data_IF_665690621647
#
_entry.id   IF_665690621647
#
_cell.length_a   1.000
_cell.length_b   1.000
_cell.length_c   1.000
_cell.angle_alpha   90.00
_cell.angle_beta   90.00
_cell.angle_gamma   90.00
#
_symmetry.space_group_name_H-M   'P 1'
#
loop_
_entity.id
_entity.type
_entity.pdbx_description
1 polymer ?
#
# COMPACT_ATOMS: atom_id res chain seq x y z
N UNK A 1 21.71 -8.88 -30.45
CA UNK A 1 22.14 -9.39 -28.44
C UNK A 1 21.85 -7.69 -28.62
N UNK A 2 22.78 -6.78 -28.24
CA UNK A 2 21.91 -5.36 -28.18
C UNK A 2 21.17 -4.73 -28.24
N UNK A 3 20.11 -4.56 -29.22
CA UNK A 3 18.80 -4.30 -29.35
C UNK A 3 17.59 -4.94 -28.70
N UNK A 4 18.01 -6.12 -28.56
CA UNK A 4 16.73 -7.18 -27.55
C UNK A 4 17.06 -6.48 -25.97
N UNK A 5 18.22 -6.34 -25.40
CA UNK A 5 18.93 -6.04 -24.08
C UNK A 5 18.29 -4.10 -23.90
N UNK A 6 18.40 -3.51 -24.99
CA UNK A 6 17.90 -2.46 -24.96
C UNK A 6 16.34 -2.43 -25.22
N UNK A 7 15.53 -3.08 -25.49
CA UNK A 7 14.14 -2.96 -25.72
C UNK A 7 13.97 -3.66 -24.15
N UNK A 8 14.35 -4.79 -23.92
CA UNK A 8 14.25 -5.13 -22.06
C UNK A 8 14.33 -4.06 -21.24
N UNK A 9 15.41 -3.71 -21.48
CA UNK A 9 15.42 -2.19 -20.42
C UNK A 9 14.16 -1.58 -20.74
N UNK A 10 14.02 -0.65 -21.73
CA UNK A 10 12.87 0.28 -22.29
C UNK A 10 11.59 0.00 -21.49
N UNK A 11 11.60 -1.71 -21.55
CA UNK A 11 10.19 -2.24 -20.83
C UNK A 11 10.40 -1.88 -19.80
N UNK A 12 11.26 -2.67 -19.16
CA UNK A 12 11.40 -2.61 -17.47
C UNK A 12 11.50 -1.04 -17.02
N UNK A 13 12.19 -0.04 -17.54
CA UNK A 13 11.91 1.15 -17.34
C UNK A 13 10.25 2.16 -16.93
N UNK A 14 9.78 1.50 -17.94
CA UNK A 14 8.25 2.58 -18.04
C UNK A 14 7.77 1.21 -17.06
N UNK A 15 7.48 0.09 -17.32
CA UNK A 15 6.81 -0.45 -15.93
C UNK A 15 7.10 0.09 -14.63
N UNK A 16 8.76 0.13 -14.79
CA UNK A 16 8.73 0.46 -13.14
C UNK A 16 8.35 2.15 -13.19
N UNK A 17 8.20 2.93 -14.10
CA UNK A 17 7.63 4.12 -13.86
C UNK A 17 5.88 3.96 -13.65
N UNK A 18 5.54 3.46 -14.49
CA UNK A 18 4.12 3.54 -13.63
C UNK A 18 3.87 3.05 -12.58
N UNK A 19 4.52 1.86 -11.71
CA UNK A 19 4.92 1.76 -10.13
C UNK A 19 5.55 2.75 -9.35
N UNK A 20 6.64 4.02 -9.77
CA UNK A 20 7.01 4.78 -9.08
C UNK A 20 5.52 6.13 -8.97
N UNK A 21 5.15 6.26 -10.05
CA UNK A 21 3.61 7.03 -10.10
C UNK A 21 2.57 6.49 -8.88
N UNK A 22 2.11 5.35 -8.97
CA UNK A 22 1.18 5.07 -7.90
C UNK A 22 1.71 5.03 -6.34
N UNK A 23 3.34 4.69 -6.32
CA UNK A 23 3.94 4.99 -5.06
C UNK A 23 4.27 6.27 -5.04
N UNK A 24 4.45 7.43 -5.93
CA UNK A 24 4.70 8.94 -5.16
C UNK A 24 3.51 9.28 -5.08
N UNK A 25 2.61 9.05 -6.15
CA UNK A 25 0.79 9.97 -5.62
C UNK A 25 0.79 9.42 -4.12
N UNK A 26 0.87 8.23 -3.93
CA UNK A 26 -0.10 7.36 -2.23
C UNK A 26 0.96 7.96 -1.13
N UNK A 27 2.18 9.00 -1.61
CA UNK A 27 3.15 9.78 -0.34
C UNK A 27 2.97 11.00 -0.11
N UNK A 28 2.84 11.75 -1.52
CA UNK A 28 2.82 12.88 -1.74
C UNK A 28 1.69 13.93 -1.13
N UNK A 29 0.54 13.28 -1.38
CA UNK A 29 -1.26 13.44 -1.29
C UNK A 29 -1.05 13.32 0.33
N UNK A 30 -0.20 12.88 1.48
CA UNK A 30 -0.24 13.07 2.59
C UNK A 30 0.26 14.07 3.13
N UNK A 31 1.07 14.81 2.11
CA UNK A 31 1.62 16.28 2.92
C UNK A 31 0.70 17.36 2.70
N UNK A 32 -0.23 16.54 1.36
CA UNK A 32 -1.42 18.44 1.12
C UNK A 32 -1.93 17.92 1.79
N UNK A 33 -2.72 17.83 3.22
CA UNK A 33 -3.55 17.38 3.98
C UNK A 33 -4.10 18.78 4.22
N UNK A 34 -2.98 19.45 4.78
CA UNK A 34 -3.57 21.01 5.25
C UNK A 34 -4.18 22.19 4.23
N UNK A 35 -3.54 21.60 3.93
CA UNK A 35 -3.95 22.61 2.01
C UNK A 35 -5.26 22.26 1.32
N UNK A 36 -5.52 20.58 1.55
CA UNK A 36 -6.31 20.23 1.10
C UNK A 36 -8.00 20.32 2.13
N UNK A 37 -7.59 20.59 3.63
CA UNK A 37 -8.31 20.42 4.55
C UNK A 37 -9.19 22.07 4.05
N UNK A 38 -8.23 23.12 4.04
CA UNK A 38 -8.50 24.33 3.56
C UNK A 38 -9.40 24.76 2.67
N UNK A 39 -8.39 24.34 1.44
CA UNK A 39 -8.99 24.57 -0.32
C UNK A 39 -10.30 23.60 -0.43
N UNK A 40 -11.00 22.46 0.45
CA UNK A 40 -12.22 21.64 0.10
C UNK A 40 -12.94 21.89 0.96
N UNK A 41 -12.79 22.49 2.03
CA UNK A 41 -13.68 23.17 3.32
C UNK A 41 -13.89 21.45 4.00
N UNK A 42 -12.76 21.15 4.69
CA UNK A 42 -13.24 19.57 4.95
C UNK A 42 -12.75 19.19 6.03
N UNK A 43 -13.07 18.57 7.21
CA UNK A 43 -12.32 17.98 8.35
C UNK A 43 -11.85 16.72 8.18
N UNK A 44 -11.55 16.33 9.62
CA UNK A 44 -10.57 15.16 9.24
C UNK A 44 -11.15 14.02 9.08
N UNK A 45 -12.41 13.78 8.84
CA UNK A 45 -13.45 12.25 8.30
C UNK A 45 -12.97 12.82 7.12
N UNK A 46 -12.83 14.34 6.24
CA UNK A 46 -12.64 13.94 4.73
C UNK A 46 -11.25 13.68 4.40
N UNK A 47 -10.67 14.52 5.12
CA UNK A 47 -8.80 14.10 4.99
C UNK A 47 -8.60 12.48 4.74
N UNK A 48 -9.35 11.68 5.85
CA UNK A 48 -9.37 10.12 6.18
C UNK A 48 -9.91 9.61 4.82
N UNK A 49 -11.11 10.32 3.97
CA UNK A 49 -11.33 10.00 2.83
C UNK A 49 -10.46 10.38 1.56
N UNK A 50 -9.52 11.03 1.63
CA UNK A 50 -8.69 11.59 0.52
C UNK A 50 -7.75 10.22 0.16
N UNK A 51 -7.50 9.94 1.02
CA UNK A 51 -6.27 8.84 1.28
C UNK A 51 -7.16 7.69 1.32
N UNK A 52 -8.30 7.20 1.88
CA UNK A 52 -8.53 5.66 1.56
C UNK A 52 -9.58 5.29 0.60
N UNK A 53 -10.35 6.43 0.20
CA UNK A 53 -10.79 6.05 -1.27
C UNK A 53 -10.07 5.73 -2.47
N UNK A 54 -8.77 6.22 -2.83
CA UNK A 54 -7.37 5.51 -3.62
C UNK A 54 -7.54 4.41 -2.90
N UNK A 55 -6.91 4.05 -1.53
CA UNK A 55 -6.51 2.52 -1.52
C UNK A 55 -7.53 1.84 -1.25
N UNK A 56 -8.64 1.59 -0.94
CA UNK A 56 -9.92 1.13 -0.88
C UNK A 56 -9.64 0.27 -2.66
N UNK A 57 -10.17 1.28 -3.59
CA UNK A 57 -10.37 0.77 -4.65
C UNK A 57 -8.98 0.24 -5.40
N UNK A 58 -7.83 0.77 -5.19
CA UNK A 58 -6.67 -0.28 -5.51
C UNK A 58 -6.94 -1.89 -5.10
N UNK A 59 -7.10 -1.78 -3.81
CA UNK A 59 -6.90 -2.99 -3.15
C UNK A 59 -8.27 -3.64 -3.38
N UNK A 60 -9.19 -3.49 -3.66
CA UNK A 60 -10.57 -3.86 -4.66
C UNK A 60 -9.89 -4.59 -5.73
N UNK A 61 -9.92 -3.54 -6.47
CA UNK A 61 -9.34 -4.12 -7.69
C UNK A 61 -8.04 -4.84 -8.39
N UNK A 62 -7.08 -5.27 -7.33
CA UNK A 62 -5.79 -5.42 -7.66
C UNK A 62 -5.42 -7.23 -8.14
N UNK A 63 -6.59 -8.00 -7.88
CA UNK A 63 -6.78 -9.20 -8.05
C UNK A 63 -7.22 -9.54 -9.03
N UNK A 64 -8.60 -8.02 -9.56
CA UNK A 64 -8.86 -8.45 -10.92
C UNK A 64 -8.42 -7.45 -12.07
N UNK A 65 -7.47 -6.66 -11.47
CA UNK A 65 -6.75 -6.13 -12.20
C UNK A 65 -5.69 -7.30 -13.03
N UNK A 66 -4.77 -8.48 -12.07
CA UNK A 66 -4.14 -9.55 -12.67
C UNK A 66 -4.87 -10.30 -13.42
N UNK A 67 -6.40 -10.60 -13.00
CA UNK A 67 -7.18 -11.45 -14.03
C UNK A 67 -7.97 -10.87 -14.86
N UNK A 68 -7.72 -9.69 -15.53
CA UNK A 68 -8.28 -8.94 -16.62
C UNK A 68 -6.76 -8.73 -17.68
N UNK A 69 -5.97 -8.32 -17.18
CA UNK A 69 -4.62 -9.06 -18.02
C UNK A 69 -4.55 -10.35 -18.52
N UNK A 70 -4.63 -11.05 -17.92
CA UNK A 70 -4.53 -12.40 -18.46
C UNK A 70 -5.33 -12.51 -19.59
N UNK A 71 -6.52 -11.64 -19.28
CA UNK A 71 -7.99 -12.67 -20.33
C UNK A 71 -7.50 -11.47 -21.12
N UNK A 72 -6.95 -10.52 -22.06
CA UNK A 72 -7.33 -9.31 -22.94
C UNK A 72 -5.64 -9.11 -22.83
N UNK A 73 -4.67 -9.20 -22.49
CA UNK A 73 -3.49 -9.38 -22.20
C UNK A 73 -3.27 -8.10 -21.76
N UNK A 74 -1.53 -7.97 -20.71
CA UNK A 74 -1.06 -7.60 -19.71
C UNK A 74 -0.60 -5.87 -20.43
N UNK A 75 -0.32 -5.58 -21.63
CA UNK A 75 0.22 -4.52 -22.55
C UNK A 75 -1.26 -3.58 -22.32
N UNK A 76 -2.36 -4.12 -22.59
CA UNK A 76 -3.58 -3.44 -23.09
C UNK A 76 -4.08 -3.09 -21.58
N UNK A 77 -4.29 -3.78 -20.75
CA UNK A 77 -4.76 -3.08 -19.31
C UNK A 77 -3.79 -2.46 -18.66
N UNK A 78 -2.34 -2.28 -19.14
CA UNK A 78 -1.42 -1.17 -19.04
C UNK A 78 -1.79 -0.14 -19.04
N UNK A 79 -1.57 -0.23 -20.42
CA UNK A 79 -2.16 1.57 -20.98
C UNK A 79 -3.61 1.54 -21.04
N UNK A 80 -4.50 1.35 -20.01
CA UNK A 80 -6.00 1.10 -19.72
C UNK A 80 -5.31 1.96 -18.21
N UNK A 81 -4.80 1.31 -17.69
CA UNK A 81 -4.22 1.81 -16.28
C UNK A 81 -3.22 3.46 -16.29
N UNK A 82 -2.36 3.33 -17.84
CA UNK A 82 -1.77 4.92 -17.59
C UNK A 82 -3.22 5.92 -17.89
N UNK A 83 -3.76 5.73 -18.99
CA UNK A 83 -4.64 6.61 -19.26
C UNK A 83 -6.09 6.61 -17.82
N UNK A 84 -6.23 5.70 -17.15
CA UNK A 84 -7.45 5.87 -16.15
C UNK A 84 -6.61 6.86 -14.84
N UNK A 85 -5.48 6.29 -14.81
CA UNK A 85 -4.49 6.68 -13.45
C UNK A 85 -4.24 8.59 -13.62
N UNK A 86 -3.64 8.70 -14.87
CA UNK A 86 -3.37 10.14 -15.45
C UNK A 86 -4.76 11.26 -15.36
N UNK A 87 -5.77 10.72 -16.10
CA UNK A 87 -6.54 10.74 -16.30
C UNK A 87 -7.65 11.35 -14.60
N UNK A 88 -7.81 10.32 -13.88
CA UNK A 88 -7.93 10.65 -12.88
C UNK A 88 -7.01 11.85 -11.99
N UNK A 89 -5.68 11.84 -12.06
CA UNK A 89 -4.87 12.75 -11.40
C UNK A 89 -5.09 14.53 -12.22
N UNK A 90 -5.56 14.49 -13.45
CA UNK A 90 -6.31 15.56 -13.69
C UNK A 90 -7.19 16.09 -13.27
N UNK A 91 -8.44 15.23 -13.00
CA UNK A 91 -9.73 15.30 -12.62
C UNK A 91 -9.44 15.75 -10.41
N UNK A 92 -8.67 15.06 -10.03
CA UNK A 92 -8.22 14.98 -8.48
C UNK A 92 -7.35 16.93 -8.52
N UNK A 93 -6.25 17.08 -9.41
CA UNK A 93 -6.26 18.67 -9.40
C UNK A 93 -7.06 19.63 -9.51
N UNK A 94 -7.88 19.56 -10.85
CA UNK A 94 -9.33 20.07 -10.70
C UNK A 94 -10.52 20.33 -10.11
N UNK A 95 -10.31 19.28 -8.84
CA UNK A 95 -11.16 19.02 -7.42
C UNK A 95 -11.68 20.56 -6.94
N UNK A 96 -12.67 21.17 -6.70
CA UNK A 96 -13.35 22.06 -6.33
C UNK A 96 -14.59 21.83 -4.83
N UNK A 97 -14.67 20.33 -5.05
CA UNK A 97 -15.39 19.59 -3.65
C UNK A 97 -14.22 18.43 -3.36
N UNK A 98 -14.77 17.87 -1.63
CA UNK A 98 -14.52 17.10 -1.49
C UNK A 98 -15.29 15.70 -2.20
N UNK A 99 -16.61 15.55 -2.17
CA UNK A 99 -17.58 14.47 -3.24
C UNK A 99 -16.56 14.01 -4.67
N UNK A 100 -15.99 14.96 -4.71
CA UNK A 100 -15.62 15.33 -6.63
C UNK A 100 -13.98 14.38 -6.56
N UNK A 101 -13.35 15.57 -5.37
CA UNK A 101 -12.11 14.84 -5.05
C UNK A 101 -11.94 13.04 -4.63
N UNK A 102 -12.84 12.94 -3.95
CA UNK A 102 -12.96 11.43 -3.36
C UNK A 102 -13.15 10.45 -4.74
N UNK A 103 -14.48 10.62 -5.08
CA UNK A 103 -14.42 10.35 -6.41
C UNK A 103 -13.38 10.24 -7.94
N UNK A 104 -12.66 11.21 -7.88
CA UNK A 104 -11.56 11.36 -8.45
C UNK A 104 -10.63 10.11 -8.32
N UNK A 105 -10.06 10.16 -6.51
CA UNK A 105 -9.50 9.29 -5.91
C UNK A 105 -9.50 7.77 -6.45
N UNK A 106 -10.93 7.22 -6.80
CA UNK A 106 -11.67 5.73 -6.62
C UNK A 106 -11.12 5.83 -7.71
N UNK A 107 -11.37 6.61 -8.73
CA UNK A 107 -11.02 6.58 -10.45
C UNK A 107 -9.07 6.14 -10.79
N UNK A 108 -8.69 6.84 -9.71
CA UNK A 108 -7.17 6.77 -9.75
C UNK A 108 -6.63 5.58 -8.75
N UNK A 109 -7.61 4.88 -8.00
CA UNK A 109 -6.81 3.96 -7.42
C UNK A 109 -7.30 2.86 -8.23
N UNK A 110 -8.37 2.51 -9.34
CA UNK A 110 -8.71 1.58 -10.26
C UNK A 110 -7.33 1.68 -10.97
N UNK A 111 -7.06 2.81 -11.96
CA UNK A 111 -6.11 2.84 -12.93
C UNK A 111 -4.36 2.33 -12.05
N UNK A 112 -4.71 2.70 -10.46
CA UNK A 112 -3.30 1.92 -10.02
C UNK A 112 -3.12 0.66 -10.08
N UNK A 113 -4.61 0.19 -9.69
CA UNK A 113 -4.46 -1.65 -9.64
C UNK A 113 -4.49 -2.09 -11.27
N UNK A 114 -4.90 -1.29 -12.02
CA UNK A 114 -4.16 -1.89 -13.62
C UNK A 114 -3.17 -1.74 -13.80
N UNK A 115 -2.15 -0.53 -13.38
CA UNK A 115 -0.81 -0.93 -13.70
C UNK A 115 0.01 -2.05 -12.78
N UNK A 116 -0.27 -1.57 -11.75
CA UNK A 116 0.58 -2.79 -10.84
C UNK A 116 0.63 -3.99 -10.91
N UNK A 117 -0.68 -4.61 -11.03
CA UNK A 117 -0.75 -5.88 -11.10
C UNK A 117 -0.20 -6.36 -12.57
N UNK A 118 -0.30 -5.41 -13.62
CA UNK A 118 0.42 -5.80 -14.61
C UNK A 118 1.32 -5.41 -15.10
N UNK A 119 2.10 -4.35 -14.31
CA UNK A 119 3.51 -4.10 -14.74
C UNK A 119 4.66 -5.83 -14.57
N UNK A 120 3.82 -6.17 -13.29
CA UNK A 120 4.41 -7.63 -12.95
C UNK A 120 4.28 -8.66 -13.80
N UNK A 121 3.09 -8.86 -14.76
CA UNK A 121 2.77 -9.53 -15.33
C UNK A 121 3.69 -9.28 -16.97
N UNK A 122 4.34 -7.87 -16.66
CA UNK A 122 4.98 -7.66 -18.48
C UNK A 122 6.25 -8.40 -18.11
N UNK A 123 6.89 -7.78 -16.93
CA UNK A 123 8.23 -8.12 -16.53
C UNK A 123 8.30 -9.53 -16.49
N UNK A 124 7.20 -10.33 -15.83
CA UNK A 124 7.12 -11.91 -16.04
C UNK A 124 7.22 -12.50 -17.53
N UNK A 125 6.63 -12.32 -18.52
CA UNK A 125 6.52 -12.50 -19.69
C UNK A 125 7.67 -12.25 -21.02
N UNK A 126 8.82 -10.70 -20.13
CA UNK A 126 9.61 -10.82 -20.87
C UNK A 126 11.29 -11.14 -20.05
N UNK A 127 11.31 -11.95 -19.19
CA UNK A 127 12.20 -12.19 -18.36
C UNK A 127 11.83 -13.56 -17.99
N UNK A 128 12.30 -14.11 -19.24
CA UNK A 128 11.87 -15.56 -18.75
C UNK A 128 13.10 -16.47 -18.20
N UNK A 129 14.06 -16.09 -18.12
CA UNK A 129 14.87 -16.73 -16.95
C UNK A 129 15.11 -16.21 -15.95
N UNK A 130 14.86 -17.18 -14.32
CA UNK A 130 14.55 -17.09 -13.18
C UNK A 130 15.45 -15.93 -12.22
N UNK A 131 16.93 -15.78 -13.04
CA UNK A 131 17.68 -15.05 -12.07
C UNK A 131 17.23 -13.36 -12.58
N UNK A 132 17.42 -13.46 -13.91
CA UNK A 132 17.19 -11.87 -14.57
C UNK A 132 15.69 -11.64 -14.47
N UNK A 133 14.40 -12.70 -13.94
CA UNK A 133 13.38 -12.20 -13.67
C UNK A 133 13.83 -11.26 -12.30
N UNK A 134 14.22 -12.06 -11.79
CA UNK A 134 14.33 -11.64 -10.09
C UNK A 134 15.03 -10.63 -9.65
N UNK A 135 16.42 -10.16 -10.90
CA UNK A 135 17.08 -8.93 -10.80
C UNK A 135 15.85 -7.75 -11.27
N UNK A 136 15.13 -8.09 -12.20
CA UNK A 136 14.43 -6.99 -13.27
C UNK A 136 12.84 -6.68 -12.03
N UNK A 137 12.46 -7.64 -11.14
CA UNK A 137 11.63 -7.34 -9.78
C UNK A 137 12.44 -6.64 -8.71
N UNK A 138 13.70 -6.73 -8.58
CA UNK A 138 14.30 -6.38 -7.67
C UNK A 138 14.25 -4.26 -8.02
N UNK A 139 14.34 -3.83 -9.25
CA UNK A 139 14.67 -2.84 -9.62
C UNK A 139 13.39 -2.28 -9.82
N UNK A 140 12.32 -3.07 -10.27
CA UNK A 140 10.81 -2.52 -10.02
C UNK A 140 10.51 -2.21 -8.83
N UNK A 141 11.12 -3.06 -7.67
CA UNK A 141 10.34 -2.79 -6.17
C UNK A 141 11.52 -2.05 -5.97
N UNK A 142 12.33 -1.49 -6.50
CA UNK A 142 13.79 -0.48 -6.00
C UNK A 142 13.39 0.95 -6.39
N UNK A 143 12.29 0.75 -7.93
CA UNK A 143 12.19 2.29 -7.77
C UNK A 143 11.02 2.78 -7.11
N UNK A 144 9.85 1.57 -7.07
CA UNK A 144 8.97 1.73 -5.92
C UNK A 144 9.73 2.32 -4.53
N UNK A 145 10.22 1.60 -3.68
CA UNK A 145 10.83 2.28 -2.40
C UNK A 145 11.59 3.61 -2.66
N UNK A 146 12.30 4.30 -4.07
CA UNK A 146 12.69 5.34 -4.45
C UNK A 146 11.36 6.64 -4.39
N UNK A 147 10.44 6.46 -4.80
CA UNK A 147 9.37 7.03 -5.08
C UNK A 147 8.48 7.02 -3.74
N UNK A 148 8.41 6.12 -2.79
CA UNK A 148 8.40 6.53 -1.23
C UNK A 148 9.43 7.43 -0.57
N UNK A 149 10.21 7.01 -0.82
CA UNK A 149 11.14 7.84 -0.31
C UNK A 149 11.33 9.67 -0.54
N UNK A 150 10.98 9.37 -2.00
CA UNK A 150 10.97 11.16 -2.38
C UNK A 150 9.73 11.48 -2.64
N UNK A 151 8.33 11.05 -2.14
CA UNK A 151 7.09 11.33 -2.05
C UNK A 151 6.89 12.54 -1.80
N UNK A 152 6.83 12.83 -0.06
CA UNK A 152 7.23 13.53 0.60
C UNK A 152 7.61 15.03 0.59
N UNK A 153 8.64 14.91 -0.12
CA UNK A 153 10.02 16.27 -0.05
C UNK A 153 9.49 16.40 -1.61
N UNK A 154 8.99 16.11 -2.91
CA UNK A 154 8.78 16.08 -4.22
C UNK A 154 6.88 16.70 -3.79
N UNK A 155 6.43 16.40 -3.52
CA UNK A 155 5.40 16.57 -2.90
C UNK A 155 5.39 17.77 -2.04
N UNK A 156 6.21 18.07 -0.85
CA UNK A 156 6.24 19.27 -0.47
C UNK A 156 6.90 20.08 -1.11
N UNK A 157 7.53 20.76 -1.75
CA UNK A 157 8.20 21.75 -2.89
C UNK A 157 7.14 21.56 -3.24
N UNK A 158 6.32 21.07 -4.44
CA UNK A 158 5.93 21.08 -5.28
C UNK A 158 3.94 21.99 -4.90
N UNK A 159 3.78 21.64 -3.89
CA UNK A 159 2.76 21.83 -2.81
C UNK A 159 2.99 23.73 -2.40
N UNK A 160 4.19 23.79 -2.32
CA UNK A 160 4.47 24.77 -1.40
C UNK A 160 4.63 25.86 -2.18
N UNK A 161 5.09 25.63 -3.70
CA UNK A 161 5.36 26.60 -4.74
C UNK A 161 4.46 26.73 -5.68
N UNK A 162 3.53 25.68 -5.97
CA UNK A 162 2.01 25.74 -6.77
C UNK A 162 0.89 25.49 -6.40
N UNK A 163 1.15 25.23 -5.36
CA UNK A 163 -0.03 24.46 -4.55
C UNK A 163 -0.44 23.00 -4.70
N UNK A 164 -1.29 22.73 -3.78
CA UNK A 164 -1.30 20.99 -3.85
C UNK A 164 -1.95 20.27 -5.26
N UNK A 165 -2.85 21.15 -6.21
CA UNK A 165 -3.21 20.30 -7.60
C UNK A 165 -1.79 20.06 -8.59
N UNK A 166 -0.68 20.66 -8.22
CA UNK A 166 0.86 20.14 -8.85
C UNK A 166 1.03 19.11 -8.13
N UNK A 167 0.97 18.33 -6.95
CA UNK A 167 0.97 16.65 -6.46
C UNK A 167 0.45 15.81 -7.51
N UNK A 168 -0.87 16.62 -8.10
CA UNK A 168 -1.58 15.30 -9.11
C UNK A 168 -1.10 15.40 -10.35
N UNK A 169 -0.89 17.13 -11.07
CA UNK A 169 -0.33 17.22 -12.45
C UNK A 169 0.99 17.02 -12.39
N UNK A 170 1.51 16.67 -11.48
CA UNK A 170 3.01 15.58 -11.63
C UNK A 170 2.73 14.15 -12.26
N UNK A 171 1.87 13.84 -12.17
CA UNK A 171 1.54 12.64 -12.69
C UNK A 171 1.24 12.19 -14.25
N UNK A 172 0.42 13.98 -14.87
CA UNK A 172 0.61 13.98 -16.40
C UNK A 172 1.92 13.72 -17.07
N UNK A 173 3.11 14.14 -16.99
CA UNK A 173 3.99 14.10 -17.78
C UNK A 173 4.69 12.13 -17.89
N UNK A 174 4.58 11.60 -16.67
CA UNK A 174 4.89 10.93 -16.77
C UNK A 174 4.06 9.50 -17.37
N UNK A 175 2.69 10.10 -17.59
CA UNK A 175 1.75 9.49 -17.90
C UNK A 175 1.73 9.21 -18.99
N UNK A 176 1.60 10.29 -19.82
CA UNK A 176 1.76 10.68 -21.23
C UNK A 176 2.93 10.00 -22.19
N UNK A 177 4.06 10.16 -21.52
CA UNK A 177 5.55 9.46 -21.88
C UNK A 177 5.14 8.44 -21.96
N UNK A 178 4.90 7.88 -20.55
CA UNK A 178 4.49 6.63 -19.79
C UNK A 178 4.03 5.73 -21.37
N UNK A 179 2.26 5.79 -21.55
CA UNK A 179 2.05 5.39 -22.71
C UNK A 179 2.30 5.21 -24.02
N UNK A 180 3.05 6.62 -24.43
CA UNK A 180 3.66 6.66 -25.81
C UNK A 180 4.73 5.19 -26.44
N UNK A 181 5.34 5.34 -24.91
CA UNK A 181 6.72 3.91 -24.98
C UNK A 181 5.89 2.87 -24.86
N UNK A 182 5.16 2.54 -23.74
CA UNK A 182 4.31 1.49 -23.69
C UNK A 182 3.41 1.02 -24.35
N UNK A 183 2.95 1.97 -25.33
CA UNK A 183 2.08 1.47 -26.73
C UNK A 183 3.48 1.10 -28.18
N UNK A 184 4.17 1.88 -27.65
CA UNK A 184 5.49 1.35 -29.17
C UNK A 184 6.79 -0.21 -28.66
N UNK A 185 7.02 0.18 -27.57
CA UNK A 185 7.82 -0.93 -27.22
C UNK A 185 7.87 -2.43 -26.10
N UNK A 186 5.90 -2.62 -25.60
CA UNK A 186 5.54 -3.80 -25.00
C UNK A 186 5.71 -4.22 -25.90
N UNK A 187 5.40 -5.86 -26.13
CA UNK A 187 4.98 -6.39 -27.22
C UNK A 187 3.41 -7.02 -26.43
N UNK A 188 2.82 -7.24 -27.69
CA UNK A 188 1.88 -8.46 -27.31
C UNK A 188 2.10 -10.02 -26.83
N UNK A 189 1.14 -10.15 -25.65
CA UNK A 189 1.28 -11.48 -24.96
C UNK A 189 0.67 -11.99 -24.94
N UNK A 190 0.48 -12.98 -24.76
CA UNK A 190 -0.40 -14.22 -25.02
C UNK A 190 -1.40 -14.10 -23.62
N UNK A 191 -3.07 -14.63 -24.00
CA UNK A 191 -4.21 -13.99 -23.45
C UNK A 191 -4.02 -15.71 -22.97
N UNK A 192 -4.38 -15.84 -21.32
CA UNK A 192 -4.93 -16.96 -21.01
C UNK A 192 -6.53 -17.00 -20.47
N UNK A 193 -7.47 -17.72 -21.06
CA UNK A 193 -8.59 -16.91 -20.59
C UNK A 193 -9.23 -17.60 -19.20
N UNK A 194 -9.08 -16.30 -18.06
CA UNK A 194 -9.70 -16.52 -16.82
C UNK A 194 -11.13 -15.87 -17.25
N UNK A 195 -11.71 -16.47 -15.64
CA UNK A 195 -12.93 -16.03 -15.35
C UNK A 195 -12.67 -14.40 -14.38
N UNK A 196 -13.45 -13.32 -14.60
CA UNK A 196 -13.34 -12.50 -13.76
C UNK A 196 -14.76 -12.54 -13.00
N UNK A 197 -14.73 -12.55 -11.74
CA UNK A 197 -15.78 -12.44 -10.73
C UNK A 197 -16.28 -11.24 -10.12
N UNK A 198 -16.97 -10.51 -10.84
CA UNK A 198 -17.73 -8.99 -10.57
C UNK A 198 -18.41 -8.89 -9.06
N UNK A 199 -18.82 -10.13 -8.86
CA UNK A 199 -19.75 -9.57 -7.40
C UNK A 199 -18.83 -10.17 -6.36
N UNK A 200 -18.38 -11.13 -6.24
CA UNK A 200 -16.39 -11.29 -5.37
C UNK A 200 -16.03 -10.14 -5.41
N UNK A 201 -15.75 -9.44 -6.23
CA UNK A 201 -15.03 -7.98 -6.37
C UNK A 201 -15.81 -7.09 -5.70
N UNK A 202 -16.88 -6.46 -5.75
CA UNK A 202 -17.81 -5.90 -5.51
C UNK A 202 -18.18 -5.77 -4.14
N UNK A 203 -18.00 -7.54 -3.95
CA UNK A 203 -18.60 -7.46 -2.30
C UNK A 203 -16.81 -7.31 -0.96
N UNK A 204 -15.79 -7.43 -2.01
CA UNK A 204 -14.07 -6.89 -1.44
C UNK A 204 -14.19 -5.40 -1.19
N UNK A 205 -15.22 -4.99 -2.36
CA UNK A 205 -15.00 -3.88 -2.55
C UNK A 205 -15.67 -2.93 -1.28
N UNK A 206 -16.83 -3.59 -1.03
CA UNK A 206 -18.10 -2.87 -0.08
C UNK A 206 -17.84 -3.43 1.09
N UNK A 207 -17.28 -4.53 1.38
CA UNK A 207 -16.27 -4.57 2.78
C UNK A 207 -15.44 -3.82 3.05
N UNK A 208 -14.46 -3.61 2.76
CA UNK A 208 -13.52 -2.56 2.85
C UNK A 208 -13.90 -1.48 3.17
N UNK A 209 -14.86 -0.63 1.73
CA UNK A 209 -15.59 0.12 2.03
C UNK A 209 -16.52 0.88 3.45
N UNK A 210 -16.90 -0.08 4.01
CA UNK A 210 -18.29 -0.13 4.56
C UNK A 210 -16.98 -0.53 6.12
N UNK A 211 -16.06 -1.13 5.94
CA UNK A 211 -15.21 -1.07 7.00
C UNK A 211 -14.31 0.23 7.55
N UNK A 212 -14.16 0.96 6.69
CA UNK A 212 -13.65 2.09 6.91
C UNK A 212 -13.91 3.14 6.66
N UNK A 213 -15.68 3.52 6.23
CA UNK A 213 -16.78 3.85 6.95
C UNK A 213 -16.72 4.11 8.06
N UNK A 214 -16.97 3.28 8.72
CA UNK A 214 -17.54 2.62 10.15
C UNK A 214 -16.17 3.11 11.13
N UNK A 215 -15.11 3.03 10.68
CA UNK A 215 -13.90 3.32 11.53
C UNK A 215 -14.21 5.52 11.29
N UNK A 216 -13.87 5.80 10.32
CA UNK A 216 -14.37 6.94 10.16
C UNK A 216 -15.41 7.65 10.78
N UNK A 217 -16.74 7.05 10.84
CA UNK A 217 -17.56 7.58 11.32
C UNK A 217 -17.64 7.25 12.87
N UNK A 218 -16.94 6.65 13.13
CA UNK A 218 -16.87 6.76 14.62
C UNK A 218 -16.02 7.95 15.41
N UNK A 219 -15.27 8.07 14.90
CA UNK A 219 -14.61 9.52 15.33
C UNK A 219 -15.18 10.71 15.41
N UNK A 220 -16.14 11.02 14.51
CA UNK A 220 -17.28 11.71 14.08
C UNK A 220 -18.21 11.77 15.19
N UNK A 221 -19.04 10.42 14.76
CA UNK A 221 -20.61 10.58 15.26
C UNK A 221 -20.55 9.54 16.66
N UNK A 222 -19.53 8.95 16.84
CA UNK A 222 -19.28 8.30 18.28
C UNK A 222 -19.64 6.61 17.87
N UNK A 223 -19.03 5.62 18.79
CA UNK A 223 -19.12 4.06 18.11
C UNK A 223 -20.84 3.44 18.29
N UNK A 224 -21.88 4.17 18.93
CA UNK A 224 -23.14 3.82 18.73
C UNK A 224 -24.05 4.36 17.65
N UNK A 225 -23.41 5.05 17.42
CA UNK A 225 -24.60 5.77 16.02
C UNK A 225 -24.89 4.70 14.98
N UNK A 226 -25.85 5.18 14.43
CA UNK A 226 -26.64 4.26 13.57
C UNK A 226 -25.99 3.99 12.41
N UNK A 227 -24.79 5.09 11.62
CA UNK A 227 -24.27 5.00 10.76
C UNK A 227 -22.46 3.58 10.70
N UNK A 228 -22.60 3.93 12.13
CA UNK A 228 -21.48 2.96 12.65
C UNK A 228 -21.83 1.57 12.46
N UNK A 229 -22.96 1.39 13.45
CA UNK A 229 -23.40 0.01 13.34
C UNK A 229 -24.29 -0.08 12.02
N UNK A 230 -25.19 0.51 11.18
CA UNK A 230 -25.35 -0.15 9.72
C UNK A 230 -23.91 -0.58 8.91
N UNK A 231 -23.32 0.40 8.60
CA UNK A 231 -21.47 0.47 8.13
C UNK A 231 -21.42 -1.30 8.64
N UNK A 232 -20.97 -1.43 10.16
CA UNK A 232 -20.91 -2.74 10.40
C UNK A 232 -21.27 -3.66 9.88
N UNK A 233 -22.75 -3.54 9.78
CA UNK A 233 -23.56 -4.78 9.31
C UNK A 233 -23.66 -5.36 8.00
N UNK A 234 -23.09 -4.11 7.12
CA UNK A 234 -22.67 -3.79 5.82
C UNK A 234 -21.47 -4.69 5.57
N UNK A 235 -20.57 -4.50 5.84
CA UNK A 235 -19.47 -5.02 5.96
C UNK A 235 -19.16 -6.56 6.43
N UNK A 236 -20.07 -7.25 7.98
CA UNK A 236 -20.19 -8.62 8.02
C UNK A 236 -21.20 -9.07 6.74
N UNK A 237 -22.16 -8.88 6.30
CA UNK A 237 -22.79 -9.41 5.54
C UNK A 237 -21.93 -9.53 4.52
N UNK A 238 -21.02 -8.60 3.73
CA UNK A 238 -20.45 -8.38 2.33
C UNK A 238 -18.79 -9.38 2.41
N UNK A 239 -18.87 -10.17 3.82
CA UNK A 239 -17.90 -10.56 4.09
C UNK A 239 -18.40 -12.26 3.62
N UNK A 240 -19.42 -12.26 4.71
CA UNK A 240 -19.95 -13.43 4.46
C UNK A 240 -20.73 -13.56 3.11
N UNK A 241 -21.03 -12.81 2.61
CA UNK A 241 -21.52 -13.13 1.32
C UNK A 241 -20.17 -13.61 -0.20
N UNK A 242 -18.74 -12.85 0.34
CA UNK A 242 -17.69 -13.19 -0.13
C UNK A 242 -17.29 -14.49 0.00
N UNK A 243 -17.12 -14.69 1.42
CA UNK A 243 -16.81 -16.72 1.67
C UNK A 243 -17.85 -17.05 1.13
N UNK A 244 -19.22 -16.74 1.12
CA UNK A 244 -20.13 -17.82 0.40
C UNK A 244 -19.74 -17.94 -0.94
N UNK A 245 -19.76 -16.91 -1.64
CA UNK A 245 -19.38 -17.02 -2.93
C UNK A 245 -18.61 -18.12 -3.54
N UNK A 246 -17.31 -17.56 -2.69
CA UNK A 246 -15.78 -18.53 -2.56
C UNK A 246 -16.55 -19.80 -2.46
N UNK A 247 -16.46 -20.30 -1.82
CA UNK A 247 -16.78 -21.86 -1.12
C UNK A 247 -17.27 -22.51 -2.22
N UNK A 248 -18.49 -21.93 -2.73
CA UNK A 248 -19.74 -22.30 -3.26
C UNK A 248 -18.89 -22.14 -4.84
N UNK A 249 -18.31 -21.80 -5.35
CA UNK A 249 -17.68 -21.59 -6.78
C UNK A 249 -16.45 -22.95 -6.95
N UNK A 250 -17.02 -23.34 -8.47
CA UNK A 250 -16.62 -24.41 -8.85
C UNK A 250 -15.06 -24.47 -9.34
N UNK A 251 -14.67 -22.65 -9.73
CA UNK A 251 -13.47 -22.05 -9.79
C UNK A 251 -13.11 -20.69 -8.85
N UNK A 252 -13.07 -21.12 -7.60
CA UNK A 252 -12.76 -19.84 -6.43
C UNK A 252 -11.51 -19.18 -7.11
N UNK A 253 -11.71 -17.74 -6.13
CA UNK A 253 -10.60 -16.90 -6.64
C UNK A 253 -9.30 -17.45 -5.67
N UNK A 254 -9.70 -17.43 -4.87
CA UNK A 254 -8.78 -17.78 -3.76
C UNK A 254 -8.56 -19.96 -3.95
N UNK A 255 -7.07 -20.17 -4.42
CA UNK A 255 -7.03 -21.74 -4.15
C UNK A 255 -7.33 -22.25 -2.45
N UNK A 256 -8.41 -23.36 -2.88
CA UNK A 256 -9.27 -24.30 -1.53
C UNK A 256 -7.74 -24.35 -1.35
N UNK A 257 -7.95 -24.21 -0.13
CA UNK A 257 -7.00 -24.71 1.57
C UNK A 257 -5.55 -23.56 1.79
N UNK A 258 -5.46 -22.73 1.03
CA UNK A 258 -3.97 -21.78 1.28
C UNK A 258 -4.04 -21.32 2.35
N UNK A 259 -5.00 -21.09 3.18
CA UNK A 259 -5.13 -20.35 4.50
C UNK A 259 -4.90 -21.84 5.40
N UNK A 260 -4.73 -22.63 5.11
CA UNK A 260 -4.34 -24.32 5.74
C UNK A 260 -2.84 -24.28 5.93
N UNK A 261 -2.31 -23.65 5.41
CA UNK A 261 -0.55 -23.82 5.43
C UNK A 261 -0.38 -22.30 6.20
N UNK A 262 -0.02 -22.83 7.42
CA UNK A 262 0.35 -21.98 8.51
C UNK A 262 1.30 -20.67 8.14
N UNK A 263 2.56 -20.92 7.10
CA UNK A 263 3.31 -20.15 7.03
C UNK A 263 2.90 -18.87 5.81
N UNK A 264 1.80 -19.08 5.00
CA UNK A 264 1.09 -18.17 4.03
C UNK A 264 0.36 -17.24 5.03
N UNK A 265 -0.64 -17.87 5.96
CA UNK A 265 -1.96 -17.24 6.36
C UNK A 265 -1.07 -16.37 8.05
N UNK A 266 0.19 -17.07 8.34
CA UNK A 266 1.15 -16.02 9.15
C UNK A 266 1.43 -14.57 8.07
N UNK A 267 1.99 -15.05 7.38
CA UNK A 267 2.73 -13.73 6.22
C UNK A 267 1.69 -12.62 5.96
N UNK A 268 -0.21 -13.44 5.73
CA UNK A 268 -0.44 -12.81 5.41
C UNK A 268 -1.38 -11.72 5.95
N UNK A 269 -1.44 -12.64 7.55
CA UNK A 269 -1.77 -11.57 8.74
C UNK A 269 -0.78 -10.29 8.94
N UNK A 270 0.54 -10.94 9.16
CA UNK A 270 1.52 -10.28 9.47
C UNK A 270 1.76 -8.78 8.47
N UNK A 271 1.43 -9.24 6.88
CA UNK A 271 1.13 -8.20 5.48
C UNK A 271 0.49 -7.61 6.35
N UNK A 272 -1.14 -7.49 6.75
CA UNK A 272 -1.99 -6.91 6.91
C UNK A 272 -1.68 -5.78 7.69
N UNK A 273 -1.36 -6.36 9.19
CA UNK A 273 -0.36 -5.63 10.02
C UNK A 273 0.46 -4.62 10.06
N UNK A 274 1.74 -4.63 9.36
CA UNK A 274 2.61 -4.08 9.43
C UNK A 274 2.48 -2.78 8.47
N UNK A 275 1.56 -2.99 7.04
CA UNK A 275 0.91 -1.69 6.67
C UNK A 275 -0.33 -1.05 7.48
N UNK A 276 -1.29 -1.82 8.04
CA UNK A 276 -2.20 -0.96 9.07
C UNK A 276 -1.09 0.05 9.91
N UNK A 277 -0.26 -0.44 10.78
CA UNK A 277 0.49 0.08 11.44
C UNK A 277 1.49 1.42 11.05
N UNK A 278 1.99 0.93 9.46
CA UNK A 278 2.81 1.55 8.88
C UNK A 278 2.26 3.11 8.22
N UNK A 279 0.84 2.57 7.44
CA UNK A 279 -0.06 4.13 7.08
C UNK A 279 -0.66 4.72 7.85
N UNK A 280 -1.13 3.51 8.62
CA UNK A 280 -1.33 4.52 10.16
C UNK A 280 -0.45 5.29 10.57
N UNK A 281 0.32 5.18 11.11
CA UNK A 281 1.65 5.69 12.06
C UNK A 281 1.60 7.11 11.14
N UNK A 282 2.21 6.78 9.40
CA UNK A 282 2.38 8.01 8.70
C UNK A 282 1.26 8.96 8.45
N UNK A 283 0.14 8.87 8.38
CA UNK A 283 -0.99 9.42 8.96
C UNK A 283 -1.25 10.25 10.13
N UNK A 284 -0.61 9.60 11.36
CA UNK A 284 -0.32 10.48 12.70
C UNK A 284 0.32 11.28 12.83
N UNK A 285 1.72 10.92 12.57
CA UNK A 285 2.73 11.95 12.42
C UNK A 285 2.77 12.65 11.43
N UNK A 286 2.26 13.05 9.86
CA UNK A 286 2.07 13.75 9.59
C UNK A 286 0.99 14.64 10.30
N UNK A 287 -0.08 14.52 10.79
CA UNK A 287 -1.27 15.40 11.87
C UNK A 287 -0.37 15.93 13.07
N UNK A 288 0.23 15.21 13.22
CA UNK A 288 0.93 15.61 14.72
C UNK A 288 2.41 16.59 14.22
N UNK A 289 3.08 17.01 12.88
CA UNK A 289 3.69 17.66 12.72
C UNK A 289 3.25 18.78 12.05
N UNK A 290 1.79 19.16 11.31
CA UNK A 290 1.03 19.79 10.91
C UNK A 290 0.05 20.49 11.78
N UNK A 291 -0.50 19.83 12.63
CA UNK A 291 -1.87 20.72 13.75
C UNK A 291 -1.16 20.88 14.72
N UNK A 292 0.25 19.98 15.44
CA UNK A 292 0.46 19.74 17.15
C UNK A 292 1.82 20.92 17.01
N UNK A 293 2.88 20.67 15.82
CA UNK A 293 3.99 21.26 15.92
C UNK A 293 3.89 22.54 14.41
N UNK A 294 2.74 22.62 14.16
CA UNK A 294 2.04 23.74 13.25
C UNK A 294 3.11 23.92 11.69
N UNK A 295 4.20 22.45 11.71
CA UNK A 295 5.20 22.58 10.40
C UNK A 295 4.28 22.76 8.80
N UNK A 296 4.90 24.03 8.44
CA UNK A 296 4.33 23.71 7.15
C UNK A 296 4.15 22.55 6.28
N UNK A 297 3.61 22.73 5.15
CA UNK A 297 4.17 21.43 4.15
C UNK A 297 5.03 21.04 3.85
N UNK A 298 6.09 21.93 3.63
CA UNK A 298 7.28 21.79 3.53
C UNK A 298 8.17 20.92 4.02
N UNK A 299 7.93 22.03 5.09
CA UNK A 299 8.85 21.24 6.43
C UNK A 299 8.64 19.68 7.17
N UNK A 300 7.32 19.56 6.90
CA UNK A 300 6.73 17.64 6.88
C UNK A 300 7.34 17.28 5.95
N UNK A 301 7.33 17.01 4.56
CA UNK A 301 8.01 17.00 3.65
C UNK A 301 9.83 16.61 3.97
N UNK A 302 9.98 17.43 4.45
CA UNK A 302 11.55 17.73 5.02
C UNK A 302 11.67 16.88 6.28
N UNK A 303 10.98 16.42 7.45
CA UNK A 303 11.40 16.46 8.39
C UNK A 303 10.97 14.25 8.15
N UNK A 304 9.94 13.87 7.13
CA UNK A 304 9.55 12.69 6.91
C UNK A 304 11.21 11.84 5.77
N UNK A 305 11.88 12.66 5.26
CA UNK A 305 12.90 12.51 4.60
C UNK A 305 13.72 11.62 4.84
N UNK A 306 14.07 11.68 6.22
CA UNK A 306 15.42 10.85 6.72
C UNK A 306 14.87 9.30 7.35
N UNK A 307 13.16 9.59 7.77
CA UNK A 307 12.58 8.02 7.83
C UNK A 307 12.81 7.17 6.29
N UNK A 308 12.34 8.06 4.85
CA UNK A 308 11.71 7.30 3.67
C UNK A 308 13.78 7.19 3.58
N UNK A 309 14.80 7.57 3.79
CA UNK A 309 15.68 7.29 2.97
C UNK A 309 16.58 5.67 3.84
N UNK A 310 16.40 5.62 4.87
CA UNK A 310 16.29 4.64 6.37
C UNK A 310 15.36 3.22 5.41
N UNK A 311 13.86 4.01 4.86
CA UNK A 311 13.70 2.84 4.37
C UNK A 311 13.92 2.18 3.32
N UNK A 312 14.39 2.98 1.90
CA UNK A 312 14.68 2.94 0.97
C UNK A 312 16.04 2.05 1.05
N UNK A 313 16.84 2.63 1.77
CA UNK A 313 18.44 1.82 2.21
C UNK A 313 18.00 0.51 2.68
N UNK A 314 17.22 0.07 3.57
CA UNK A 314 16.83 -0.99 4.35
C UNK A 314 16.05 -1.83 3.11
N UNK A 315 15.34 -1.48 2.47
CA UNK A 315 14.78 -2.07 1.20
C UNK A 315 15.53 -3.02 0.33
N UNK A 316 16.46 -2.06 0.00
CA UNK A 316 17.82 -3.24 -0.90
C UNK A 316 18.58 -4.25 -0.07
N UNK A 317 18.89 -3.71 0.73
CA UNK A 317 20.15 -4.63 1.56
C UNK A 317 18.91 -5.74 2.00
N UNK A 318 17.62 -5.71 2.78
CA UNK A 318 16.62 -6.97 2.77
C UNK A 318 16.90 -8.08 2.21
N UNK A 319 16.48 -7.66 0.97
CA UNK A 319 16.53 -8.91 0.27
C UNK A 319 17.53 -9.85 0.12
N UNK A 320 18.73 -9.22 -0.19
CA UNK A 320 19.99 -9.88 0.39
C UNK A 320 20.11 -10.68 1.75
N UNK A 321 19.80 -9.96 2.51
CA UNK A 321 19.96 -10.64 4.03
C UNK A 321 18.90 -12.02 4.15
N UNK A 322 17.35 -11.79 3.29
CA UNK A 322 16.36 -12.71 3.11
C UNK A 322 17.07 -13.68 2.64
N UNK A 323 17.48 -14.07 1.36
CA UNK A 323 17.97 -14.83 0.45
C UNK A 323 19.36 -15.88 1.25
N UNK A 324 20.04 -15.02 2.26
CA UNK A 324 21.07 -15.86 2.91
C UNK A 324 20.44 -16.39 4.47
N UNK A 325 19.76 -15.52 4.83
CA UNK A 325 19.14 -15.84 6.47
C UNK A 325 17.56 -16.70 6.13
N UNK A 326 17.03 -16.42 4.94
CA UNK A 326 15.56 -16.76 5.15
C UNK A 326 14.92 -15.64 5.70
N UNK A 327 13.31 -15.76 5.54
CA UNK A 327 12.35 -14.47 5.88
C UNK A 327 12.07 -14.47 7.40
N UNK A 328 12.34 -15.47 8.14
CA UNK A 328 12.03 -15.07 9.44
C UNK A 328 13.03 -14.06 10.24
N UNK A 329 14.33 -14.15 10.08
CA UNK A 329 15.40 -13.29 10.49
C UNK A 329 15.07 -11.64 10.65
N UNK A 330 15.06 -11.12 9.17
CA UNK A 330 14.40 -9.69 8.88
C UNK A 330 13.47 -9.59 9.67
N UNK A 331 12.24 -10.62 9.22
CA UNK A 331 10.94 -10.49 10.28
C UNK A 331 11.01 -9.94 11.64
N UNK A 332 11.84 -10.74 12.32
CA UNK A 332 11.58 -10.40 13.65
C UNK A 332 12.44 -9.02 14.25
N UNK A 333 13.56 -8.92 13.43
CA UNK A 333 14.62 -7.46 13.60
C UNK A 333 13.87 -6.64 13.14
N UNK A 334 12.97 -6.69 12.11
CA UNK A 334 11.78 -5.65 11.72
C UNK A 334 10.79 -5.00 12.44
N UNK A 335 10.33 -6.13 13.02
CA UNK A 335 8.96 -5.66 13.91
C UNK A 335 9.76 -5.35 14.83
N UNK A 336 10.24 -5.83 15.74
CA UNK A 336 10.95 -5.19 17.21
C UNK A 336 11.55 -4.26 16.88
N UNK A 337 12.12 -3.68 15.75
CA UNK A 337 12.75 -2.38 16.07
C UNK A 337 11.50 -1.38 15.28
N UNK A 338 10.84 -1.78 14.47
CA UNK A 338 9.00 -0.85 14.55
C UNK A 338 8.62 -0.78 16.06
N UNK A 339 8.41 -2.12 16.79
CA UNK A 339 7.37 -2.01 17.86
C UNK A 339 8.17 -1.29 18.96
N UNK A 340 9.43 -0.73 18.89
CA UNK A 340 10.12 0.01 19.87
C UNK A 340 10.39 1.29 19.72
N UNK A 341 10.10 1.68 18.25
CA UNK A 341 10.20 3.20 17.63
C UNK A 341 8.36 3.49 18.25
N UNK A 342 7.54 2.98 17.84
CA UNK A 342 5.90 3.14 17.68
C UNK A 342 5.94 3.29 19.97
N UNK A 343 6.53 2.21 20.41
CA UNK A 343 6.31 2.72 21.95
C UNK A 343 7.16 3.90 22.56
N UNK A 344 8.19 4.01 22.16
CA UNK A 344 8.84 5.20 22.00
C UNK A 344 8.11 6.61 21.39
N UNK A 345 7.22 6.34 20.42
CA UNK A 345 6.65 7.52 19.70
C UNK A 345 5.07 7.82 20.73
N UNK A 346 4.86 6.78 21.69
CA UNK A 346 3.75 6.85 22.60
C UNK A 346 3.93 8.08 23.60
N UNK A 347 5.10 8.09 24.01
CA UNK A 347 6.27 9.02 25.15
C UNK A 347 6.19 10.11 24.69
N UNK A 348 5.87 10.66 22.92
CA UNK A 348 6.16 12.20 22.35
C UNK A 348 5.27 13.36 23.02
N UNK A 349 5.48 14.04 22.83
CA UNK A 349 4.58 15.44 23.70
C UNK A 349 4.54 16.61 22.19
N UNK A 350 3.46 17.53 22.97
CA UNK A 350 3.71 19.00 21.84
C UNK A 350 4.69 19.44 22.31
N UNK A 351 5.75 19.33 23.33
CA UNK A 351 7.08 20.06 23.50
C UNK A 351 8.80 19.57 23.22
N UNK A 352 8.24 18.22 22.66
CA UNK A 352 9.43 17.12 21.41
C UNK A 352 10.00 17.19 21.30
N UNK A 353 11.35 17.38 21.24
CA UNK A 353 12.60 18.15 19.96
C UNK A 353 12.11 17.14 19.13
N UNK A 354 12.31 18.00 17.73
CA UNK A 354 12.80 17.04 15.98
C UNK A 354 13.39 15.52 16.21
N UNK A 355 14.59 15.78 17.32
CA UNK A 355 15.57 14.32 17.48
C UNK A 355 14.73 13.65 18.20
N UNK A 356 14.08 13.63 19.45
CA UNK A 356 13.20 12.89 20.06
C UNK A 356 12.32 11.99 19.27
N UNK A 357 11.92 12.44 18.09
CA UNK A 357 10.77 12.30 17.00
C UNK A 357 11.16 11.66 15.86
N UNK A 358 12.45 11.89 15.48
CA UNK A 358 13.18 11.80 14.67
C UNK A 358 13.91 9.79 14.96
N UNK A 359 14.37 9.73 16.02
CA UNK A 359 14.38 8.66 16.35
C UNK A 359 13.80 7.47 16.13
N UNK A 360 12.91 7.07 16.60
CA UNK A 360 11.96 6.50 16.85
C UNK A 360 11.12 6.29 15.14
N UNK A 361 11.04 7.36 14.57
CA UNK A 361 10.56 7.06 13.41
C UNK A 361 11.30 6.41 12.24
N UNK A 362 12.87 6.69 12.35
CA UNK A 362 13.88 6.11 11.75
C UNK A 362 13.65 4.69 11.79
N UNK A 363 13.48 4.41 13.29
CA UNK A 363 13.48 3.04 13.88
C UNK A 363 11.78 1.99 13.05
N UNK A 364 10.83 2.70 12.86
CA UNK A 364 9.63 2.27 12.81
C UNK A 364 9.99 2.31 10.82
N UNK A 365 10.41 3.54 10.09
CA UNK A 365 11.07 2.89 8.37
C UNK A 365 11.82 1.96 8.27
N UNK A 366 13.34 1.72 9.13
CA UNK A 366 14.20 0.71 9.12
C UNK A 366 13.08 -1.00 9.22
N UNK A 367 11.96 -0.88 10.34
CA UNK A 367 11.24 -1.96 10.72
C UNK A 367 10.38 -2.53 9.42
N UNK A 368 9.91 -1.41 9.05
CA UNK A 368 8.83 -1.53 7.83
C UNK A 368 9.56 -2.66 6.69
N UNK A 369 10.57 -1.29 6.59
CA UNK A 369 11.45 -2.17 4.89
C UNK A 369 12.14 -3.52 5.48
N UNK A 370 12.20 -3.93 6.42
CA UNK A 370 12.86 -5.25 6.84
C UNK A 370 11.91 -5.95 7.19
N UNK A 371 11.16 -5.71 7.71
CA UNK A 371 9.60 -6.81 7.30
C UNK A 371 8.80 -6.98 5.72
N UNK A 372 8.28 -5.83 5.39
CA UNK A 372 7.76 -5.80 4.18
C UNK A 372 8.23 -6.99 3.50
N UNK A 373 9.27 -6.88 2.52
CA UNK A 373 9.55 -7.95 1.83
C UNK A 373 9.74 -9.08 1.68
N UNK A 374 10.40 -9.43 3.16
CA UNK A 374 10.26 -10.78 4.06
C UNK A 374 8.94 -11.65 4.02
N UNK A 375 7.91 -10.65 4.44
CA UNK A 375 7.07 -11.53 4.49
C UNK A 375 6.18 -11.55 3.14
N UNK A 376 6.52 -11.22 2.14
CA UNK A 376 5.69 -11.70 0.86
C UNK A 376 6.47 -12.87 0.22
N UNK A 377 8.22 -12.73 1.14
CA UNK A 377 9.23 -13.64 0.24
C UNK A 377 8.83 -15.35 1.19
N UNK A 378 8.11 -14.88 2.88
CA UNK A 378 7.80 -16.32 3.80
C UNK A 378 6.13 -16.50 2.73
N UNK A 379 5.76 -15.88 2.40
CA UNK A 379 4.18 -16.09 1.94
C UNK A 379 3.78 -17.06 0.65
N UNK A 380 5.22 -16.40 -0.31
CA UNK A 380 5.50 -16.76 -1.70
C UNK A 380 5.82 -18.45 -1.82
N UNK A 381 6.83 -18.58 -0.62
CA UNK A 381 7.54 -19.97 -0.49
C UNK A 381 7.08 -20.75 -0.20
N UNK A 382 5.60 -20.70 0.58
CA UNK A 382 4.60 -21.59 0.73
C UNK A 382 3.56 -21.60 -0.36
N UNK A 383 3.75 -20.94 -1.59
CA UNK A 383 2.87 -21.59 -2.50
C UNK A 383 2.67 -22.42 -3.21
N UNK A 384 1.82 -23.59 -3.94
CA UNK A 384 1.55 -24.30 -4.41
C UNK A 384 2.26 -24.30 -5.72
N UNK A 385 3.01 -25.01 -6.05
CA UNK A 385 3.26 -25.40 -7.81
C UNK A 385 2.26 -24.57 -8.86
N UNK A 386 3.06 -23.88 -9.49
CA UNK A 386 1.87 -22.90 -10.46
C UNK A 386 0.83 -21.68 -10.14
N UNK A 387 0.80 -21.48 -8.89
CA UNK A 387 0.01 -20.70 -7.98
C UNK A 387 0.30 -19.38 -7.59
N UNK A 388 1.47 -18.85 -7.59
CA UNK A 388 2.49 -17.63 -7.37
C UNK A 388 1.97 -16.75 -7.27
N UNK A 389 1.12 -16.28 -8.38
CA UNK A 389 0.47 -14.91 -8.80
C UNK A 389 -0.94 -14.79 -8.27
N UNK A 390 -1.42 -15.98 -7.98
CA UNK A 390 -2.92 -15.62 -6.92
C UNK A 390 -2.13 -15.86 -5.35
N UNK A 391 -1.09 -16.18 -5.26
CA UNK A 391 -0.83 -16.02 -3.76
C UNK A 391 0.22 -14.71 -3.33
N UNK A 392 0.63 -13.96 -4.51
CA UNK A 392 1.25 -12.47 -4.35
C UNK A 392 0.20 -11.74 -4.36
N UNK A 393 -1.12 -12.11 -5.14
CA UNK A 393 -2.48 -11.19 -5.25
C UNK A 393 -3.03 -11.16 -3.43
N UNK A 394 -2.97 -12.31 -3.18
CA UNK A 394 -3.87 -11.97 -1.68
C UNK A 394 -2.77 -11.91 -0.71
N UNK A 395 -1.40 -11.74 -0.68
CA UNK A 395 -0.87 -11.22 0.47
C UNK A 395 -1.41 -9.73 -0.04
N UNK A 396 -0.66 -8.75 -1.69
CA UNK A 396 -1.16 -7.50 -1.22
C UNK A 396 -2.14 -7.28 -1.38
N UNK A 397 -3.22 -7.83 -1.29
CA UNK A 397 -4.79 -7.56 -1.10
C UNK A 397 -4.63 -7.19 0.73
N UNK A 398 -4.39 -8.04 1.38
CA UNK A 398 -4.33 -8.42 2.70
C UNK A 398 -3.38 -7.20 3.19
N UNK A 399 -1.93 -6.45 2.68
CA UNK A 399 -1.59 -5.32 2.73
C UNK A 399 -2.18 -4.25 2.10
N UNK A 400 -2.56 -4.06 1.53
CA UNK A 400 -3.66 -2.84 0.97
C UNK A 400 -5.06 -2.79 1.75
N UNK A 401 -5.27 -3.64 2.29
CA UNK A 401 -6.61 -3.65 3.30
C UNK A 401 -5.82 -3.19 4.77
N UNK A 402 -4.68 -3.84 5.31
CA UNK A 402 -4.14 -2.91 6.55
C UNK A 402 -4.13 -1.62 5.96
N UNK A 403 -3.64 -0.92 4.99
CA UNK A 403 -3.31 0.45 4.43
C UNK A 403 -4.77 1.23 4.57
N UNK A 404 -5.49 0.80 4.74
CA UNK A 404 -7.10 1.43 4.36
C UNK A 404 -7.64 1.37 6.10
N UNK A 405 -7.41 0.31 6.42
CA UNK A 405 -7.56 0.02 8.38
C UNK A 405 -6.73 0.77 9.39
N UNK A 406 -5.54 1.07 8.51
CA UNK A 406 -4.32 1.75 9.77
C UNK A 406 -5.02 3.35 9.61
N UNK A 407 -5.15 4.37 8.44
CA UNK A 407 -5.69 5.21 8.55
C UNK A 407 -7.16 5.41 8.69
N UNK A 408 -7.48 4.66 8.92
CA UNK A 408 -9.07 4.75 9.15
C UNK A 408 -9.34 4.71 10.71
N UNK A 409 -8.70 3.61 11.39
CA UNK A 409 -8.56 3.33 12.92
C UNK A 409 -8.08 4.50 13.32
N UNK A 410 -6.49 4.49 13.19
CA UNK A 410 -5.99 5.39 13.64
C UNK A 410 -6.22 6.93 13.79
N UNK A 411 -6.89 7.01 12.66
CA UNK A 411 -7.41 8.10 12.57
C UNK A 411 -8.98 9.03 13.33
N UNK A 412 -9.30 7.57 13.43
CA UNK A 412 -10.74 8.17 14.40
C UNK A 412 -10.50 8.56 15.54
N UNK A 413 -9.32 8.14 16.48
CA UNK A 413 -8.72 8.62 17.59
C UNK A 413 -8.32 10.26 17.63
N UNK A 414 -8.12 10.64 16.75
CA UNK A 414 -6.99 11.84 16.85
C UNK A 414 -8.11 12.85 17.02
N UNK A 415 -9.05 12.92 17.22
CA UNK A 415 -10.11 14.43 17.58
C UNK A 415 -10.81 14.55 16.73
N UNK A 416 -12.35 15.31 16.68
CA UNK A 416 -13.29 15.38 15.72
C UNK A 416 -12.74 16.58 14.88
N UNK A 417 -12.37 17.96 15.84
CA UNK A 417 -12.46 19.13 15.11
C UNK A 417 -11.00 19.47 14.92
N UNK A 418 -10.29 18.72 16.30
CA UNK A 418 -8.87 19.55 15.92
C UNK A 418 -8.09 18.27 16.62
N UNK A 419 -6.99 17.66 16.37
CA UNK A 419 -5.84 16.54 16.36
C UNK A 419 -5.32 16.97 17.80
N UNK A 420 -5.64 16.23 19.06
CA UNK A 420 -5.34 16.04 20.51
C UNK A 420 -3.91 14.99 20.64
N UNK A 421 -3.23 15.53 21.49
CA UNK A 421 -1.92 14.44 21.88
C UNK A 421 -2.56 13.61 22.60
N UNK A 422 -3.19 13.99 23.49
CA UNK A 422 -4.07 12.50 23.93
C UNK A 422 -4.57 11.32 22.66
N UNK A 423 -5.47 11.63 21.67
CA UNK A 423 -5.80 10.97 20.43
C UNK A 423 -4.80 10.26 20.11
N UNK A 424 -3.48 11.19 19.67
CA UNK A 424 -1.98 10.49 19.08
C UNK A 424 -1.40 9.22 19.91
N UNK A 425 -1.32 9.79 21.39
CA UNK A 425 -1.00 8.75 22.02
C UNK A 425 -2.19 7.34 21.89
N UNK A 426 -3.53 7.44 22.04
CA UNK A 426 -3.97 6.47 22.11
C UNK A 426 -3.98 5.60 20.82
N UNK A 427 -3.76 6.56 19.45
CA UNK A 427 -3.97 5.69 18.01
C UNK A 427 -2.71 5.21 17.91
N UNK A 428 -1.33 5.64 18.35
CA UNK A 428 -0.26 5.06 18.25
C UNK A 428 -0.03 3.80 19.12
N UNK A 429 -0.88 3.73 20.42
CA UNK A 429 -0.45 2.85 21.68
C UNK A 429 -1.24 1.14 20.94
N UNK A 430 -2.69 1.51 20.25
CA UNK A 430 -3.43 0.39 19.35
C UNK A 430 -2.21 -0.19 18.40
N UNK A 431 -1.56 0.52 18.27
CA UNK A 431 -0.35 -0.74 16.93
C UNK A 431 0.09 -1.69 17.70
N UNK A 432 0.84 -1.26 19.06
CA UNK A 432 1.54 -1.81 19.99
C UNK A 432 1.41 -3.58 19.83
N UNK A 433 -0.22 -3.94 20.62
CA UNK A 433 -0.42 -5.47 20.26
C UNK A 433 -0.81 -5.94 19.23
N UNK A 434 -0.75 -5.33 18.28
CA UNK A 434 -1.03 -5.47 16.90
C UNK A 434 0.29 -6.45 16.39
N UNK A 435 1.58 -5.53 16.47
CA UNK A 435 2.64 -5.79 16.44
C UNK A 435 3.59 -6.92 17.13
N UNK A 436 3.42 -7.00 18.67
CA UNK A 436 3.37 -8.44 19.44
C UNK A 436 2.63 -9.70 18.77
N UNK A 437 1.73 -9.35 18.22
CA UNK A 437 0.47 -10.68 17.55
C UNK A 437 1.66 -10.53 16.27
N UNK A 438 2.29 -9.68 15.86
CA UNK A 438 2.95 -10.16 14.18
C UNK A 438 4.06 -10.64 14.38
N UNK A 439 4.57 -10.64 15.68
CA UNK A 439 5.77 -11.12 16.36
C UNK A 439 5.54 -12.65 16.58
N UNK A 440 4.56 -12.61 17.65
CA UNK A 440 4.03 -14.44 17.67
C UNK A 440 4.03 -15.08 16.38
N UNK A 441 3.17 -14.62 15.45
CA UNK A 441 2.75 -15.12 13.94
C UNK A 441 4.36 -15.59 13.76
N UNK A 442 5.06 -14.59 13.40
CA UNK A 442 6.29 -15.07 12.82
C UNK A 442 7.39 -15.74 13.40
N UNK A 443 7.28 -16.07 15.26
CA UNK A 443 8.16 -16.69 15.84
C UNK A 443 7.61 -18.37 15.51
N UNK A 444 6.15 -18.73 15.69
CA UNK A 444 5.38 -20.01 16.00
C UNK A 444 5.30 -20.51 14.73
N UNK A 445 4.84 -19.43 13.69
CA UNK A 445 4.36 -20.34 12.31
C UNK A 445 5.46 -19.96 11.06
N UNK A 446 6.52 -18.97 11.28
CA UNK A 446 7.03 -18.38 9.96
C UNK A 446 8.31 -18.98 10.40
N UNK A 447 8.88 -19.30 11.15
CA UNK A 447 10.48 -19.79 11.67
C UNK A 447 10.50 -21.53 11.68
N UNK A 448 9.76 -21.94 12.14
CA UNK A 448 9.73 -23.52 12.42
C UNK A 448 9.27 -24.29 10.97
N UNK A 449 8.96 -23.75 9.79
CA UNK A 449 8.36 -24.09 8.61
C UNK A 449 9.39 -23.87 7.34
N UNK A 450 10.10 -22.74 8.10
CA UNK A 450 11.33 -22.87 7.24
C UNK A 450 12.70 -23.83 7.54
N UNK A 451 12.70 -24.24 9.00
CA UNK A 451 13.17 -24.89 9.78
C UNK A 451 13.24 -26.24 8.66
N UNK A 452 12.05 -26.45 8.79
CA UNK A 452 12.04 -27.83 8.28
C UNK A 452 11.74 -28.39 7.01
N UNK A 453 11.67 -27.29 6.14
CA UNK A 453 11.73 -27.11 4.84
C UNK A 453 13.32 -26.86 4.22
N UNK A 454 14.46 -26.83 4.74
CA UNK A 454 15.58 -26.92 4.26
C UNK A 454 16.20 -28.06 4.26
N UNK A 455 16.63 -28.97 3.32
CA UNK A 455 17.19 -30.47 3.40
C UNK A 455 18.21 -30.11 4.13
N UNK A 456 17.99 -31.48 4.90
CA UNK A 456 19.69 -31.75 5.87
C UNK A 456 20.92 -31.41 5.16
N UNK A 457 21.61 -30.41 5.06
CA UNK A 457 23.09 -30.89 4.27
C UNK A 457 23.98 -31.13 4.92
#
# INVERSE_FOLDING_TARGET
>A
MEEVNLKRIIILTIVSMGFFMVCLDATAVNVALSNLKLSLDTNLSGLQWTITSYTISFAAMLLSAGSLGDRIGPKKVFCIGLIVFTFASVLCGLAQSLSFFVFSRVLQGIGAALLVANSLSIIQGIYIDPSERAKAFGVWGGVGGVAIAVGPVIGGVLIASFGWPSAFFLNIPFGVIGLIIALKYIPEMEVIPRQIKPVAQTLIATALGALAYAFIAAGTNGWHSSRVIISTVVFVLSVIGFVFIEVSSDVPMLPRGIFRLRRFTAATIVGLIINLGFYGHLFVIIMYFQQIKEYSTMTTGFALFPQAVVMAVTAFYCGRVTAKTGPGIPMIVGLFTTLTGLIWLVFTNATSSYMEILIPMLLVGFGMSSTAPATVAAGMSSAPPGQGGITSGVINAARQSGSVMGVAILGSFLGTKNVSMHGIHVALSITVPLYVLALGFTIFWIIPDYRSSKPLA
#
